data_IF_847755763717
#
_entry.id   IF_847755763717
#
_cell.length_a   1.000
_cell.length_b   1.000
_cell.length_c   1.000
_cell.angle_alpha   90.00
_cell.angle_beta   90.00
_cell.angle_gamma   90.00
#
_symmetry.space_group_name_H-M   'P 1'
#
loop_
_entity.id
_entity.type
_entity.pdbx_description
1 polymer ?
#
# COMPACT_ATOMS: atom_id res chain seq x y z
N UNK A 1 -90.29 17.51 -3.94
CA UNK A 1 -88.92 17.98 -4.88
C UNK A 1 -87.58 17.46 -4.02
N UNK A 2 -86.89 16.36 -4.05
CA UNK A 2 -86.39 16.16 -3.39
C UNK A 2 -84.85 14.81 -4.29
N UNK A 3 -84.02 15.94 -4.52
CA UNK A 3 -83.12 15.75 -5.40
C UNK A 3 -81.98 14.66 -4.42
N UNK A 4 -81.97 13.18 -5.26
CA UNK A 4 -81.16 12.24 -4.55
C UNK A 4 -79.42 12.66 -5.25
N UNK A 5 -78.54 12.76 -4.45
CA UNK A 5 -77.09 12.78 -4.61
C UNK A 5 -76.54 11.54 -4.16
N UNK A 6 -76.04 10.29 -5.69
CA UNK A 6 -75.29 9.72 -5.26
C UNK A 6 -74.12 9.82 -5.67
N UNK A 7 -73.17 9.49 -4.98
CA UNK A 7 -71.54 9.80 -4.61
C UNK A 7 -70.83 8.27 -4.68
N UNK A 8 -70.67 8.46 -5.83
CA UNK A 8 -69.39 7.77 -6.52
C UNK A 8 -68.37 7.37 -5.91
N UNK A 9 -67.72 6.86 -5.22
CA UNK A 9 -66.66 6.13 -3.87
C UNK A 9 -65.94 5.84 -5.03
N UNK A 10 -64.67 6.43 -5.80
CA UNK A 10 -63.95 5.70 -6.72
C UNK A 10 -62.64 5.12 -5.58
N UNK A 11 -62.73 3.91 -5.57
CA UNK A 11 -61.80 3.06 -4.77
C UNK A 11 -60.37 2.97 -5.64
N UNK A 12 -59.66 3.98 -5.20
CA UNK A 12 -58.19 3.33 -6.15
C UNK A 12 -57.60 2.64 -5.42
N UNK A 13 -57.02 1.35 -5.43
CA UNK A 13 -56.55 0.44 -5.13
C UNK A 13 -55.36 0.67 -5.74
N UNK A 14 -54.45 1.52 -4.79
CA UNK A 14 -52.79 1.57 -4.80
C UNK A 14 -52.33 0.12 -4.73
N UNK A 15 -51.42 -0.49 -5.79
CA UNK A 15 -50.99 -2.09 -5.52
C UNK A 15 -49.55 -1.52 -5.69
N UNK A 16 -49.47 -2.10 -4.59
CA UNK A 16 -48.46 -1.94 -3.57
C UNK A 16 -47.29 -3.33 -4.63
N UNK A 17 -46.43 -2.77 -5.37
CA UNK A 17 -45.98 -3.77 -6.04
C UNK A 17 -44.83 -4.19 -4.76
N UNK A 18 -45.17 -5.50 -4.80
CA UNK A 18 -43.63 -6.01 -3.37
C UNK A 18 -42.72 -6.26 -4.64
N UNK A 19 -41.60 -5.69 -4.49
CA UNK A 19 -40.37 -6.31 -5.19
C UNK A 19 -39.92 -7.19 -4.18
N UNK A 20 -40.50 -7.75 -4.38
CA UNK A 20 -39.90 -9.73 -3.72
C UNK A 20 -38.37 -9.80 -4.94
N UNK A 21 -37.67 -9.42 -4.99
CA UNK A 21 -36.71 -9.84 -5.94
C UNK A 21 -35.19 -9.63 -4.60
N UNK A 22 -35.79 -10.37 -4.31
CA UNK A 22 -33.91 -11.30 -3.40
C UNK A 22 -32.72 -11.45 -4.35
N UNK A 23 -32.02 -10.46 -4.83
CA UNK A 23 -30.88 -10.09 -5.35
C UNK A 23 -30.12 -10.18 -3.97
N UNK A 24 -29.29 -11.23 -4.16
CA UNK A 24 -28.14 -10.97 -2.64
C UNK A 24 -27.34 -9.71 -3.18
N UNK A 25 -26.79 -8.83 -2.60
CA UNK A 25 -26.39 -7.62 -2.36
C UNK A 25 -24.70 -8.06 -3.37
N UNK A 26 -24.53 -7.81 -3.97
CA UNK A 26 -23.60 -7.43 -4.61
C UNK A 26 -22.35 -6.49 -4.24
N UNK A 27 -21.20 -7.31 -3.68
CA UNK A 27 -19.90 -6.32 -2.71
C UNK A 27 -18.83 -6.30 -4.03
N UNK A 28 -18.37 -5.16 -4.34
CA UNK A 28 -17.48 -4.69 -5.68
C UNK A 28 -16.28 -4.62 -4.59
N UNK A 29 -15.19 -5.33 -4.54
CA UNK A 29 -13.89 -4.63 -4.28
C UNK A 29 -12.52 -4.07 -5.26
N UNK A 30 -12.25 -3.52 -5.07
CA UNK A 30 -11.21 -3.06 -5.96
C UNK A 30 -9.58 -3.57 -5.93
N UNK A 31 -9.10 -4.00 -6.00
CA UNK A 31 -7.69 -4.60 -6.36
C UNK A 31 -6.58 -3.92 -6.76
N UNK A 32 -6.26 -2.62 -5.89
CA UNK A 32 -5.20 -1.55 -6.28
C UNK A 32 -4.19 -1.43 -6.25
N UNK A 33 -3.20 -2.41 -7.31
CA UNK A 33 -1.30 -2.86 -7.08
C UNK A 33 -1.15 -2.40 -8.18
N UNK A 34 0.52 -2.14 -7.83
CA UNK A 34 0.97 -2.29 -9.60
C UNK A 34 1.11 -3.22 -10.05
N UNK A 35 0.31 -3.52 -10.89
CA UNK A 35 0.50 -4.65 -12.02
C UNK A 35 0.97 -4.33 -13.18
N UNK A 36 1.35 -2.84 -13.33
CA UNK A 36 2.60 -2.65 -14.16
C UNK A 36 3.95 -1.75 -13.34
N UNK A 37 5.11 -1.68 -13.88
CA UNK A 37 6.29 -0.86 -13.52
C UNK A 37 6.76 -1.32 -12.35
N UNK A 38 8.33 -0.94 -11.76
CA UNK A 38 9.45 -1.63 -11.38
C UNK A 38 8.81 -3.01 -10.07
N UNK A 39 7.64 -3.18 -9.59
CA UNK A 39 7.48 -4.01 -8.81
C UNK A 39 6.54 -5.42 -8.94
N UNK A 40 5.89 -5.35 -10.81
CA UNK A 40 5.52 -5.98 -10.93
C UNK A 40 5.81 -7.71 -10.79
N UNK A 41 7.49 -8.10 -11.03
CA UNK A 41 7.20 -9.21 -10.12
C UNK A 41 6.86 -9.48 -8.48
N UNK A 42 6.93 -8.36 -7.82
CA UNK A 42 6.49 -9.03 -6.30
C UNK A 42 4.83 -8.77 -6.53
N UNK A 43 4.16 -8.09 -7.40
CA UNK A 43 2.71 -8.14 -7.34
C UNK A 43 2.30 -9.11 -8.10
N UNK A 44 2.55 -9.98 -9.02
CA UNK A 44 2.33 -10.78 -9.13
C UNK A 44 1.52 -12.22 -8.46
N UNK A 45 1.66 -12.52 -7.34
CA UNK A 45 1.06 -13.22 -6.09
C UNK A 45 -0.16 -12.77 -5.91
N UNK A 46 0.30 -11.24 -5.08
CA UNK A 46 -0.66 -10.38 -4.50
C UNK A 46 -1.99 -10.22 -5.32
N UNK A 47 -2.21 -9.77 -6.14
CA UNK A 47 -3.31 -10.00 -7.22
C UNK A 47 -4.01 -11.20 -6.95
N UNK A 48 -3.28 -12.13 -8.01
CA UNK A 48 -3.98 -13.78 -7.66
C UNK A 48 -4.51 -13.96 -6.03
N UNK A 49 -3.71 -13.68 -4.95
CA UNK A 49 -4.27 -14.01 -3.73
C UNK A 49 -4.99 -13.33 -3.74
N UNK A 50 -5.48 -12.12 -3.22
CA UNK A 50 -6.37 -11.46 -2.98
C UNK A 50 -7.83 -11.79 -4.02
N UNK A 51 -8.18 -12.04 -5.44
CA UNK A 51 -8.85 -13.09 -5.99
C UNK A 51 -9.41 -13.85 -5.19
N UNK A 52 -7.97 -14.96 -5.17
CA UNK A 52 -8.55 -15.82 -4.37
C UNK A 52 -8.88 -16.09 -3.59
N UNK A 53 -8.87 -15.01 -2.57
CA UNK A 53 -9.77 -14.77 -0.96
C UNK A 53 -11.17 -14.82 -1.28
N UNK A 54 -11.49 -14.02 -2.49
CA UNK A 54 -12.44 -13.37 -2.91
C UNK A 54 -13.05 -14.66 -3.41
N UNK A 55 -12.88 -15.65 -4.27
CA UNK A 55 -13.19 -16.85 -4.68
C UNK A 55 -13.30 -18.05 -3.27
N UNK A 56 -12.70 -18.22 -2.20
CA UNK A 56 -13.45 -18.97 -0.79
C UNK A 56 -14.31 -18.26 0.07
N UNK A 57 -14.10 -16.45 -0.32
CA UNK A 57 -15.40 -16.51 0.46
C UNK A 57 -16.42 -16.34 -0.29
N UNK A 58 -17.14 -16.43 -1.74
CA UNK A 58 -17.84 -16.71 -2.15
C UNK A 58 -18.18 -18.61 -2.45
N UNK A 59 -17.54 -19.11 -2.23
CA UNK A 59 -17.61 -20.77 -2.34
C UNK A 59 -18.46 -21.17 -1.03
N UNK A 60 -18.00 -20.29 0.02
CA UNK A 60 -18.17 -20.86 1.52
C UNK A 60 -19.53 -20.47 1.57
N UNK A 61 -20.42 -19.43 1.51
CA UNK A 61 -21.31 -19.22 1.21
C UNK A 61 -22.07 -18.29 2.64
N UNK A 62 -20.84 -18.00 3.41
CA UNK A 62 -21.22 -17.12 4.91
C UNK A 62 -21.16 -15.66 4.85
N UNK A 63 -21.51 -15.14 3.53
CA UNK A 63 -21.93 -13.69 3.43
C UNK A 63 -23.12 -13.89 3.89
N UNK A 64 -23.87 -12.94 4.07
CA UNK A 64 -25.31 -12.37 4.47
C UNK A 64 -25.96 -12.82 3.13
N UNK A 65 -27.02 -13.22 3.01
CA UNK A 65 -27.98 -12.72 2.30
C UNK A 65 -27.23 -13.52 0.87
N UNK A 66 -26.29 -14.82 1.03
CA UNK A 66 -26.02 -15.10 0.06
C UNK A 66 -25.44 -14.01 -1.44
N UNK A 67 -25.06 -13.12 -0.86
CA UNK A 67 -23.67 -11.87 -1.39
C UNK A 67 -22.67 -12.31 -2.14
N UNK A 68 -22.82 -12.24 -3.47
CA UNK A 68 -21.37 -12.44 -3.94
C UNK A 68 -20.63 -11.13 -3.90
N UNK A 69 -19.18 -11.43 -3.63
CA UNK A 69 -18.19 -10.48 -4.29
C UNK A 69 -17.60 -10.90 -5.47
N UNK A 70 -17.40 -9.73 -5.74
CA UNK A 70 -16.62 -9.53 -7.58
C UNK A 70 -15.04 -8.24 -7.10
N UNK A 71 -14.41 -8.82 -8.13
CA UNK A 71 -13.06 -8.15 -8.08
C UNK A 71 -12.84 -7.35 -8.87
N UNK A 72 -12.33 -6.05 -8.88
CA UNK A 72 -12.31 -4.92 -9.85
C UNK A 72 -10.40 -4.23 -9.97
N UNK A 73 -9.78 -4.72 -10.98
CA UNK A 73 -8.40 -4.22 -10.88
C UNK A 73 -8.05 -3.01 -11.27
N UNK A 74 -6.89 -2.28 -10.54
CA UNK A 74 -6.75 -1.12 -11.04
C UNK A 74 -4.96 -0.97 -10.37
N UNK A 75 -4.45 -0.21 -11.38
CA UNK A 75 -2.52 -0.62 -11.40
C UNK A 75 -2.58 0.71 -11.07
N UNK A 76 -1.73 0.94 -9.90
CA UNK A 76 -1.09 1.80 -9.09
C UNK A 76 0.15 2.37 -9.98
N UNK A 77 1.11 1.76 -10.77
CA UNK A 77 2.37 1.59 -11.34
C UNK A 77 3.72 1.38 -10.09
N UNK A 78 3.20 1.90 -9.28
CA UNK A 78 3.97 2.01 -7.79
C UNK A 78 4.81 3.06 -8.10
N UNK A 79 4.87 4.17 -9.06
CA UNK A 79 5.80 5.28 -8.58
C UNK A 79 5.08 6.48 -9.22
N UNK A 80 3.91 6.17 -9.86
CA UNK A 80 3.28 7.60 -10.12
C UNK A 80 1.83 7.88 -9.61
N UNK A 81 2.38 8.66 -8.59
CA UNK A 81 1.30 9.27 -7.82
C UNK A 81 0.09 9.65 -8.11
N UNK A 82 0.04 10.00 -9.57
CA UNK A 82 -0.95 10.70 -10.17
C UNK A 82 -2.18 9.82 -10.85
N UNK A 83 -1.03 8.68 -11.23
CA UNK A 83 -2.06 7.53 -12.28
C UNK A 83 -2.44 6.93 -11.30
N UNK A 84 -1.96 6.84 -9.96
CA UNK A 84 -2.52 5.55 -8.63
C UNK A 84 -4.24 6.78 -8.40
N UNK A 85 -3.82 7.75 -8.08
CA UNK A 85 -5.22 8.67 -7.39
C UNK A 85 -5.90 8.60 -8.58
N UNK A 86 -5.62 8.57 -9.90
CA UNK A 86 -6.76 8.45 -11.01
C UNK A 86 -7.73 7.20 -10.87
N UNK A 87 -6.70 6.19 -10.92
CA UNK A 87 -6.90 4.68 -10.36
C UNK A 87 -8.21 4.51 -9.67
N UNK A 88 -7.77 4.69 -8.38
CA UNK A 88 -8.54 4.46 -7.48
C UNK A 88 -10.04 5.21 -7.12
N UNK A 89 -9.68 6.75 -7.94
CA UNK A 89 -10.64 7.57 -8.45
C UNK A 89 -11.92 6.80 -9.23
N UNK A 90 -11.19 5.97 -10.18
CA UNK A 90 -12.18 5.73 -11.07
C UNK A 90 -12.87 4.26 -10.29
N UNK A 91 -11.92 3.53 -9.33
CA UNK A 91 -12.43 2.14 -8.86
C UNK A 91 -13.94 2.64 -8.01
N UNK A 92 -13.44 4.30 -7.63
CA UNK A 92 -14.58 5.00 -6.54
C UNK A 92 -16.01 4.86 -6.99
N UNK A 93 -15.94 6.07 -8.27
CA UNK A 93 -16.39 6.79 -8.72
C UNK A 93 -17.55 6.10 -10.14
N UNK A 94 -16.76 5.53 -10.78
CA UNK A 94 -17.22 4.47 -11.98
C UNK A 94 -17.68 2.88 -11.76
N UNK A 95 -16.21 2.29 -10.99
CA UNK A 95 -17.10 0.85 -10.90
C UNK A 95 -17.69 0.37 -9.89
N UNK A 96 -17.76 1.65 -8.71
CA UNK A 96 -18.42 1.12 -7.47
C UNK A 96 -18.80 1.07 -6.41
N UNK A 97 -17.07 0.62 -6.23
CA UNK A 97 -16.52 -0.89 -5.23
C UNK A 97 -16.67 -0.07 -3.74
N UNK A 98 -17.20 -1.21 -2.83
CA UNK A 98 -17.45 -0.83 -1.75
C UNK A 98 -16.45 -0.82 -0.48
N UNK A 99 -14.97 -1.17 -1.29
CA UNK A 99 -13.82 -1.56 -0.45
C UNK A 99 -12.74 -1.82 -1.43
N UNK A 100 -11.33 -1.51 -0.84
CA UNK A 100 -10.08 -1.66 -1.85
C UNK A 100 -8.96 -2.20 -0.99
N UNK A 101 -8.48 -3.65 -1.77
CA UNK A 101 -7.16 -4.13 -1.22
C UNK A 101 -5.97 -3.62 -1.91
N UNK A 102 -5.54 -2.86 -1.28
CA UNK A 102 -4.51 -1.86 -1.89
C UNK A 102 -4.16 -0.59 -1.02
N UNK A 103 -3.03 0.00 -1.69
CA UNK A 103 -1.90 -0.12 -2.23
C UNK A 103 -1.36 -0.62 -1.86
N UNK A 104 -0.09 -0.95 -2.43
CA UNK A 104 1.51 -2.04 -2.22
C UNK A 104 2.67 -0.93 -2.07
N UNK A 105 2.87 -0.15 -3.03
CA UNK A 105 3.69 0.80 -2.69
C UNK A 105 3.19 2.08 -1.87
N UNK A 106 4.52 2.30 -0.81
CA UNK A 106 3.76 3.42 0.51
C UNK A 106 3.73 5.13 0.02
N UNK A 107 4.12 5.25 -0.97
CA UNK A 107 4.15 6.57 -1.75
C UNK A 107 3.03 6.70 -2.43
N UNK A 108 2.28 5.90 -3.15
CA UNK A 108 0.93 6.05 -4.36
C UNK A 108 0.06 5.39 -3.30
N UNK A 109 0.50 4.81 -2.25
CA UNK A 109 -0.76 4.41 -1.43
C UNK A 109 -1.27 5.53 -0.64
N UNK A 110 0.07 6.37 0.34
CA UNK A 110 0.06 7.95 0.73
C UNK A 110 -1.06 8.78 -0.12
N UNK A 111 -0.26 8.71 -1.30
CA UNK A 111 -1.41 9.67 -2.05
C UNK A 111 -2.89 9.18 -2.30
N UNK A 112 -3.18 8.12 -2.78
CA UNK A 112 -4.33 7.90 -3.00
C UNK A 112 -5.18 7.36 -2.09
N UNK A 113 -4.41 7.85 -0.93
CA UNK A 113 -5.48 7.40 0.84
C UNK A 113 -5.71 8.67 1.07
N UNK A 114 -4.76 9.56 1.42
CA UNK A 114 -5.09 11.03 1.78
C UNK A 114 -6.09 12.08 0.52
N UNK A 115 -5.66 11.82 -0.81
CA UNK A 115 -6.23 13.01 -1.50
C UNK A 115 -7.81 12.11 -1.99
N UNK A 116 -7.84 10.79 -2.12
CA UNK A 116 -8.55 10.48 -2.63
C UNK A 116 -9.96 9.19 -1.95
N UNK A 117 -9.25 8.07 -1.31
CA UNK A 117 -10.26 7.43 -0.31
C UNK A 117 -10.70 8.13 0.86
N UNK A 118 -9.84 8.61 1.65
CA UNK A 118 -10.25 9.85 2.53
C UNK A 118 -11.79 10.59 2.43
N UNK A 119 -11.38 11.43 1.55
CA UNK A 119 -11.95 12.39 1.28
C UNK A 119 -13.43 11.35 0.98
N UNK A 120 -13.63 10.16 0.46
CA UNK A 120 -14.90 9.81 -0.42
C UNK A 120 -15.14 8.58 0.82
N UNK A 121 -14.53 8.53 2.20
CA UNK A 121 -14.79 7.49 3.34
C UNK A 121 -14.73 5.66 2.52
N UNK A 122 -13.63 5.98 1.63
CA UNK A 122 -13.25 4.53 1.16
C UNK A 122 -12.35 4.16 2.18
N UNK A 123 -12.51 2.20 2.71
CA UNK A 123 -11.83 1.54 3.36
C UNK A 123 -10.88 1.12 2.58
N UNK A 124 -9.75 1.44 3.04
CA UNK A 124 -8.81 0.28 2.27
C UNK A 124 -7.55 -0.36 3.44
N UNK A 125 -7.16 -1.66 2.91
CA UNK A 125 -6.42 -2.82 3.13
C UNK A 125 -5.20 -2.48 2.54
N UNK A 126 -3.81 -2.64 3.23
CA UNK A 126 -2.78 -2.52 1.97
C UNK A 126 -2.31 -4.05 2.34
N UNK A 127 -1.65 -4.79 1.41
CA UNK A 127 -1.04 -6.02 1.73
C UNK A 127 0.40 -5.44 2.11
N UNK A 128 1.13 -4.56 1.18
CA UNK A 128 2.56 -3.91 1.73
C UNK A 128 3.27 -2.94 1.66
N UNK A 129 2.19 -2.12 1.81
CA UNK A 129 2.80 -0.29 1.98
C UNK A 129 3.20 -0.43 3.70
N UNK A 130 4.73 -0.40 3.59
CA UNK A 130 5.14 -0.71 4.67
C UNK A 130 5.33 0.91 5.71
N UNK A 131 5.67 2.01 4.83
CA UNK A 131 6.21 2.98 5.84
C UNK A 131 5.58 3.47 7.30
N UNK A 132 6.73 4.49 8.08
CA UNK A 132 5.77 4.31 9.32
C UNK A 132 4.67 5.34 8.93
N UNK A 133 4.97 6.23 8.22
CA UNK A 133 4.09 7.60 7.43
C UNK A 133 2.74 7.09 7.08
N UNK A 134 2.53 5.97 7.07
CA UNK A 134 1.31 4.96 6.85
C UNK A 134 0.59 4.52 8.46
N UNK A 135 1.20 5.10 9.67
CA UNK A 135 0.79 4.56 10.96
C UNK A 135 0.47 5.65 11.67
N UNK A 136 -1.11 6.09 11.10
CA UNK A 136 -1.72 7.90 11.39
C UNK A 136 -2.44 7.28 12.87
N UNK A 137 -0.97 7.89 13.76
CA UNK A 137 -1.54 7.95 15.52
C UNK A 137 -2.41 8.99 15.26
N UNK A 138 -2.99 10.05 14.80
CA UNK A 138 -3.87 10.99 15.28
C UNK A 138 -5.31 11.00 14.97
N UNK A 139 -5.52 9.92 14.21
CA UNK A 139 -6.92 9.34 13.73
C UNK A 139 -6.57 10.01 12.09
N UNK A 140 -5.94 10.70 11.31
CA UNK A 140 -5.53 11.50 10.29
C UNK A 140 -6.46 10.44 9.18
N UNK A 141 -5.84 9.00 9.24
CA UNK A 141 -7.14 8.01 8.45
C UNK A 141 -8.62 7.85 8.79
N UNK A 142 -8.91 8.36 9.83
CA UNK A 142 -10.01 7.82 10.12
C UNK A 142 -10.55 6.82 10.37
N UNK A 143 -10.00 6.26 10.84
CA UNK A 143 -10.11 4.53 10.73
C UNK A 143 -10.18 3.85 9.64
N UNK A 144 -9.56 4.35 8.23
CA UNK A 144 -9.98 3.62 6.98
C UNK A 144 -8.76 2.92 5.85
N UNK A 145 -7.62 3.13 6.86
CA UNK A 145 -6.58 2.42 6.18
C UNK A 145 -6.24 1.43 7.52
N UNK A 146 -5.96 -0.13 7.31
CA UNK A 146 -5.32 -0.92 7.52
C UNK A 146 -4.60 -1.16 6.66
N UNK A 147 -3.29 -2.30 7.17
CA UNK A 147 -2.53 -2.81 6.50
C UNK A 147 -2.25 -4.41 6.95
N UNK A 148 -1.91 -5.21 6.86
CA UNK A 148 -1.49 -7.21 7.05
C UNK A 148 0.31 -6.92 7.43
N UNK A 149 0.83 -6.03 6.71
CA UNK A 149 2.06 -5.66 6.49
C UNK A 149 2.50 -5.24 7.62
N UNK A 150 3.60 -5.79 8.86
CA UNK A 150 3.99 -4.95 9.68
C UNK A 150 4.67 -3.37 9.45
N UNK A 151 4.80 -2.33 9.86
CA UNK A 151 5.40 -1.50 9.74
C UNK A 151 7.01 -1.39 9.76
N UNK A 152 7.57 -0.53 8.72
CA UNK A 152 9.07 -0.58 8.69
C UNK A 152 9.78 -0.16 10.26
N UNK A 153 9.03 0.64 11.13
CA UNK A 153 9.65 1.00 12.57
C UNK A 153 9.88 -0.43 13.35
N UNK A 154 9.07 -1.04 12.74
CA UNK A 154 9.79 -2.77 13.76
C UNK A 154 10.29 -3.29 12.51
N UNK A 155 10.82 -3.17 11.50
CA UNK A 155 12.26 -3.57 10.61
C UNK A 155 13.11 -2.94 11.09
N UNK A 156 13.32 -1.60 11.19
CA UNK A 156 14.22 -0.85 11.85
C UNK A 156 15.22 -1.08 13.07
N UNK A 157 14.18 -1.71 13.93
CA UNK A 157 14.36 -1.97 14.99
C UNK A 157 15.12 -3.51 15.30
N UNK A 158 14.35 -4.27 14.44
CA UNK A 158 15.12 -5.87 13.98
C UNK A 158 16.12 -5.86 13.54
N UNK A 159 16.68 -5.31 12.24
CA UNK A 159 17.94 -4.82 11.56
C UNK A 159 19.12 -4.16 12.90
N UNK A 160 18.49 -3.21 13.61
CA UNK A 160 19.55 -2.84 14.85
C UNK A 160 20.06 -3.81 15.38
N UNK A 161 19.22 -4.84 15.75
CA UNK A 161 19.19 -5.61 17.05
C UNK A 161 20.21 -7.02 16.01
N UNK A 162 19.84 -6.97 15.28
CA UNK A 162 20.87 -7.89 14.09
C UNK A 162 21.95 -7.93 14.29
N UNK A 163 22.99 -6.30 13.89
CA UNK A 163 23.77 -5.62 13.52
C UNK A 163 24.58 -5.09 14.83
N UNK A 164 23.73 -4.97 15.76
CA UNK A 164 24.39 -4.93 17.38
C UNK A 164 25.17 -6.15 17.72
N UNK A 165 24.04 -7.15 17.86
CA UNK A 165 24.89 -8.66 18.31
C UNK A 165 25.99 -8.93 17.07
N UNK A 166 25.85 -8.69 15.95
CA UNK A 166 26.98 -8.96 15.24
C UNK A 166 28.49 -7.98 15.55
N UNK A 167 28.00 -7.03 16.55
CA UNK A 167 29.32 -5.96 17.28
C UNK A 167 29.63 -4.92 16.24
N UNK A 168 28.73 -4.65 15.18
CA UNK A 168 28.74 -3.93 14.41
C UNK A 168 28.38 -2.37 14.76
N UNK A 169 29.34 -1.15 15.00
CA UNK A 169 28.56 -0.13 15.88
C UNK A 169 28.59 1.15 14.80
N UNK A 170 29.75 0.43 13.42
CA UNK A 170 29.22 1.95 12.53
C UNK A 170 28.76 1.35 10.68
N UNK A 171 27.62 2.35 10.33
CA UNK A 171 26.62 2.10 9.31
C UNK A 171 26.82 3.14 8.40
N UNK A 172 27.07 2.86 6.84
CA UNK A 172 26.27 3.73 6.17
C UNK A 172 25.33 3.86 5.74
N UNK A 173 24.40 4.40 5.55
CA UNK A 173 22.53 3.73 4.94
C UNK A 173 22.64 4.64 3.31
N UNK A 174 22.13 4.09 2.20
CA UNK A 174 21.44 4.78 1.45
C UNK A 174 20.32 4.25 1.40
N UNK A 175 18.95 4.72 0.39
CA UNK A 175 17.67 4.41 0.28
C UNK A 175 17.33 5.22 -1.20
N UNK A 176 16.16 3.99 -1.30
CA UNK A 176 15.89 4.50 -2.59
C UNK A 176 14.75 6.05 -2.49
N UNK A 177 15.08 7.05 -3.48
CA UNK A 177 14.37 8.14 -3.00
C UNK A 177 13.13 7.93 -2.96
N UNK A 178 11.93 7.44 -2.40
CA UNK A 178 10.88 7.69 -2.20
C UNK A 178 10.16 7.25 -0.66
N UNK A 179 9.42 7.11 -0.43
CA UNK A 179 8.60 7.30 0.88
C UNK A 179 8.79 5.54 1.54
N UNK A 180 8.88 4.96 0.90
CA UNK A 180 9.36 3.51 1.80
C UNK A 180 10.26 3.11 1.90
N UNK A 181 11.51 3.73 1.10
CA UNK A 181 13.36 3.99 1.34
C UNK A 181 13.60 4.75 2.78
N UNK A 182 12.99 5.91 2.50
CA UNK A 182 13.11 6.88 3.46
C UNK A 182 12.68 6.97 4.61
N UNK A 183 11.53 6.44 4.55
CA UNK A 183 10.54 5.89 6.03
C UNK A 183 11.45 4.33 6.99
N UNK A 184 11.44 3.56 5.58
CA UNK A 184 12.73 2.60 6.36
C UNK A 184 13.71 3.52 7.17
N UNK A 185 14.49 3.52 6.24
CA UNK A 185 15.92 4.41 6.85
C UNK A 185 16.07 5.24 7.88
N UNK A 186 14.60 5.93 7.84
CA UNK A 186 14.68 6.84 8.89
C UNK A 186 14.42 6.10 9.98
N UNK A 187 13.40 5.02 9.90
CA UNK A 187 13.56 4.02 11.13
C UNK A 187 14.56 3.48 11.54
N UNK A 188 15.07 2.83 11.17
CA UNK A 188 16.50 2.22 10.98
C UNK A 188 17.17 3.41 11.68
N UNK A 189 17.91 4.39 11.24
CA UNK A 189 18.71 4.86 11.79
C UNK A 189 18.21 5.59 13.34
N UNK A 190 16.92 5.96 13.42
CA UNK A 190 16.43 6.37 15.10
C UNK A 190 16.87 4.92 15.93
N UNK A 191 16.52 3.38 15.20
CA UNK A 191 16.34 2.68 16.45
C UNK A 191 18.02 2.25 16.65
N UNK A 192 18.97 2.58 15.63
CA UNK A 192 20.21 2.26 15.49
C UNK A 192 21.59 3.06 16.39
N UNK A 193 21.05 4.25 16.44
CA UNK A 193 21.39 5.82 17.15
C UNK A 193 21.37 5.37 18.62
N UNK A 194 19.80 5.12 18.66
CA UNK A 194 19.33 5.07 20.58
C UNK A 194 19.66 3.56 20.90
N UNK A 195 20.36 2.73 20.16
CA UNK A 195 21.08 1.72 20.38
C UNK A 195 22.69 1.85 20.80
N UNK A 196 22.97 2.97 20.70
CA UNK A 196 24.53 3.57 20.51
C UNK A 196 25.23 2.95 19.37
N UNK A 197 24.76 2.97 18.00
CA UNK A 197 25.41 2.77 16.48
C UNK A 197 25.59 4.03 16.10
N UNK A 198 26.48 4.11 15.27
CA UNK A 198 27.09 5.78 14.53
C UNK A 198 26.17 5.28 13.30
N UNK A 199 25.58 6.01 12.41
CA UNK A 199 25.27 6.58 10.94
C UNK A 199 26.33 7.59 10.71
N UNK A 200 27.16 7.17 9.86
CA UNK A 200 28.07 7.82 8.85
C UNK A 200 27.60 8.65 8.13
N UNK A 201 26.81 8.42 7.20
CA UNK A 201 25.96 9.10 5.98
C UNK A 201 24.33 8.33 6.36
N UNK A 202 23.38 9.11 5.44
CA UNK A 202 22.32 8.64 5.18
C UNK A 202 21.75 9.19 3.83
N UNK A 203 21.85 9.14 3.05
CA UNK A 203 21.54 9.27 1.44
C UNK A 203 20.56 8.87 0.67
N UNK A 204 20.09 9.48 0.25
CA UNK A 204 18.86 8.56 -1.42
C UNK A 204 19.95 8.38 -2.18
N UNK A 205 19.58 7.48 -3.24
CA UNK A 205 19.85 6.86 -3.98
C UNK A 205 18.65 7.12 -5.49
N UNK A 206 18.77 7.64 -6.51
CA UNK A 206 17.90 7.81 -7.35
C UNK A 206 17.50 6.12 -7.87
N UNK A 207 16.66 6.10 -8.62
CA UNK A 207 16.09 4.67 -9.26
C UNK A 207 16.15 5.03 -11.00
N UNK A 208 16.96 3.48 -11.52
CA UNK A 208 16.92 4.15 -12.93
C UNK A 208 18.33 4.69 -13.39
N UNK A 209 19.49 4.31 -12.98
CA UNK A 209 20.56 4.60 -13.54
C UNK A 209 21.25 3.80 -13.55
N UNK A 210 21.97 4.25 -14.63
CA UNK A 210 22.93 3.12 -15.38
C UNK A 210 24.13 2.71 -14.30
N UNK A 211 24.85 3.27 -13.70
CA UNK A 211 25.80 3.14 -12.91
C UNK A 211 26.05 3.85 -11.80
N UNK A 212 26.14 3.24 -10.26
CA UNK A 212 25.99 3.48 -9.04
C UNK A 212 27.40 3.56 -8.70
N UNK A 213 28.76 3.60 -9.15
CA UNK A 213 29.74 3.88 -8.74
C UNK A 213 30.00 5.42 -7.81
N UNK A 214 29.61 6.44 -8.35
CA UNK A 214 29.70 7.74 -7.40
C UNK A 214 29.05 7.43 -6.12
N UNK A 215 27.70 7.08 -6.17
CA UNK A 215 26.70 6.79 -4.87
C UNK A 215 27.91 5.89 -4.04
N UNK A 216 28.40 4.92 -4.26
CA UNK A 216 29.20 3.97 -3.92
C UNK A 216 30.70 4.99 -2.99
N UNK A 217 30.82 5.60 -3.97
CA UNK A 217 32.15 6.45 -3.57
C UNK A 217 32.09 7.18 -2.45
N UNK A 218 31.23 7.53 -2.35
CA UNK A 218 30.76 8.73 -1.52
C UNK A 218 30.04 8.05 0.04
N UNK A 219 29.40 6.98 -0.27
CA UNK A 219 29.06 6.10 0.97
C UNK A 219 30.27 5.64 1.95
N UNK A 220 31.04 5.10 0.51
CA UNK A 220 32.37 4.71 1.44
C UNK A 220 33.55 5.61 1.90
N UNK A 221 33.56 6.81 1.52
CA UNK A 221 34.27 7.94 1.95
C UNK A 221 33.60 8.11 3.25
N UNK A 222 32.17 8.51 3.55
CA UNK A 222 31.63 8.53 4.79
C UNK A 222 31.83 7.49 6.00
N UNK A 223 33.03 6.09 5.46
CA UNK A 223 33.21 4.90 6.42
C UNK A 223 32.15 4.09 6.91
N UNK A 224 32.05 3.43 7.72
CA UNK A 224 30.91 2.65 8.24
C UNK A 224 32.00 1.34 8.51
N UNK A 225 31.33 0.48 8.98
CA UNK A 225 31.91 -0.97 8.83
C UNK A 225 30.89 -2.02 8.08
N UNK A 226 30.11 -1.45 7.76
CA UNK A 226 28.50 -2.03 6.73
C UNK A 226 28.15 -0.89 6.35
N UNK A 227 27.62 -1.63 5.20
CA UNK A 227 26.39 -0.68 3.98
C UNK A 227 25.30 -1.33 4.17
N UNK A 228 24.12 -0.46 4.73
CA UNK A 228 22.69 -0.76 4.87
C UNK A 228 22.42 -0.23 3.64
N UNK A 229 21.15 -1.21 2.43
CA UNK A 229 19.93 -0.39 1.43
C UNK A 229 19.32 -0.79 1.87
N UNK A 230 18.46 0.60 2.57
CA UNK A 230 17.05 0.63 2.21
C UNK A 230 16.03 0.97 1.32
N UNK A 231 15.16 0.04 0.66
CA UNK A 231 14.70 0.21 -0.53
C UNK A 231 14.07 -1.05 -1.30
N UNK A 232 14.10 -0.49 -2.39
CA UNK A 232 13.63 -1.90 -3.49
C UNK A 232 15.30 -2.46 -4.25
N UNK A 233 15.15 -3.17 -4.76
CA UNK A 233 16.42 -4.16 -5.43
C UNK A 233 16.07 -3.65 -6.67
N UNK A 234 15.08 -3.73 -7.06
CA UNK A 234 14.73 -3.74 -8.63
C UNK A 234 14.26 -1.91 -9.19
N UNK A 235 14.84 -1.08 -7.86
CA UNK A 235 14.93 0.36 -8.04
C UNK A 235 16.36 0.94 -7.82
N UNK A 236 17.39 0.26 -7.96
CA UNK A 236 18.73 0.45 -7.74
C UNK A 236 19.30 -0.13 -6.81
N UNK A 237 18.63 -0.77 -5.97
CA UNK A 237 19.36 -1.42 -4.87
C UNK A 237 20.08 -2.55 -4.83
N UNK A 238 19.93 -3.32 -5.75
CA UNK A 238 20.30 -4.16 -6.40
C UNK A 238 21.86 -3.62 -6.92
N UNK A 239 21.84 -2.60 -7.48
CA UNK A 239 22.79 -2.28 -8.51
C UNK A 239 24.00 -1.58 -7.76
N UNK A 240 23.78 -0.88 -6.34
CA UNK A 240 24.43 -0.06 -5.42
C UNK A 240 25.12 -1.44 -4.83
N UNK A 241 24.36 -2.15 -4.31
CA UNK A 241 24.71 -3.74 -3.79
C UNK A 241 25.92 -4.48 -4.47
N UNK A 242 25.57 -4.50 -6.34
CA UNK A 242 26.64 -5.55 -6.84
C UNK A 242 28.03 -4.22 -7.09
N UNK A 243 28.06 -2.94 -7.14
CA UNK A 243 28.93 -1.98 -7.16
C UNK A 243 29.91 -1.91 -6.10
N UNK A 244 29.18 -1.80 -4.55
CA UNK A 244 29.52 -2.15 -3.87
C UNK A 244 30.48 -2.83 -3.41
N UNK A 245 30.24 -4.15 -3.79
CA UNK A 245 30.93 -5.75 -4.24
C UNK A 245 32.30 -5.33 -4.88
N UNK A 246 31.80 -5.54 -6.43
CA UNK A 246 32.90 -4.97 -7.22
C UNK A 246 33.89 -3.97 -7.09
N UNK A 247 33.84 -2.86 -6.24
CA UNK A 247 34.82 -2.34 -5.68
C UNK A 247 34.87 -2.53 -4.48
N UNK A 248 34.91 -3.67 -3.54
CA UNK A 248 35.45 -3.62 -2.48
C UNK A 248 35.33 -2.50 -1.01
N UNK A 249 34.40 -1.66 -1.72
CA UNK A 249 33.93 -0.65 -0.75
C UNK A 249 33.57 -0.70 0.76
N UNK A 250 33.00 -1.75 0.70
CA UNK A 250 32.56 -2.29 2.37
C UNK A 250 32.78 -3.97 3.11
N UNK A 251 33.21 -4.44 3.84
CA UNK A 251 33.39 -5.71 3.81
C UNK A 251 31.92 -6.70 3.74
N UNK A 252 31.76 -8.01 3.53
CA UNK A 252 30.88 -8.10 3.18
C UNK A 252 30.25 -9.40 4.31
#
# INVERSE_FOLDING_TARGET
MKKLLIGTALATSVAASAFAGGHGKEVTIGVFLGFTGPIESMVAEMGPGAEFAISEVNESGALLDSAKVTAVRADTTCIDSGAAQAAIERLITADGVDGVVGGDCSGVTGAALMNVALPNGMVMVSPSATSPGLSHNNNEDKGLFFRTAPSDARQGVVMTEVLMDQGIKSVAVTYTNNDYGKGLADAFQSAYEAAGGTITINAPHEEGKADYSSEVAALASAGGERLVVAGYVDQGGGAIIQASLDSGAFDT
#
